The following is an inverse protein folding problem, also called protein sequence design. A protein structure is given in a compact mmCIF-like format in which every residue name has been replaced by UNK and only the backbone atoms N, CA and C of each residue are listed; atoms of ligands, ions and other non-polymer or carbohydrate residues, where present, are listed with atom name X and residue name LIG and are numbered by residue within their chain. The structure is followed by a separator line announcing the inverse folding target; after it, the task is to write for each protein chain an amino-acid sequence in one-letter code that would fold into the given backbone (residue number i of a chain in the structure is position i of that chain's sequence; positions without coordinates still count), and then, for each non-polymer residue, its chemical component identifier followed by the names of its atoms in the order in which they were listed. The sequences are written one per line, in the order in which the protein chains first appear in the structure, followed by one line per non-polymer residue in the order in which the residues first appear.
data_IF_598843923862
#
_entry.id   IF_598843923862
#
_cell.length_a   1.000
_cell.length_b   1.000
_cell.length_c   1.000
_cell.angle_alpha   90.00
_cell.angle_beta   90.00
_cell.angle_gamma   90.00
#
_symmetry.space_group_name_H-M   'P 1'
#
loop_
_entity.id
_entity.type
_entity.pdbx_description
1 polymer ?
#
# COMPACT_ATOMS: atom_id res chain seq x y z
N UNK A 1 -18.73 -43.69 26.59
CA UNK A 1 -18.69 -42.22 26.96
C UNK A 1 -16.85 -41.84 27.14
N UNK A 2 -16.15 -41.00 26.21
CA UNK A 2 -16.92 -40.18 25.43
C UNK A 2 -16.56 -38.84 27.10
N UNK A 3 -15.84 -37.72 26.52
CA UNK A 3 -14.37 -37.37 25.98
C UNK A 3 -13.63 -36.74 26.35
N UNK A 4 -12.58 -36.71 25.18
CA UNK A 4 -11.25 -35.48 25.29
C UNK A 4 -11.52 -34.13 24.80
N UNK A 5 -11.89 -33.33 25.64
CA UNK A 5 -11.59 -31.90 25.16
C UNK A 5 -10.68 -31.53 24.34
N UNK A 6 -10.53 -31.62 22.97
CA UNK A 6 -9.38 -30.62 22.53
C UNK A 6 -9.37 -29.50 21.99
N UNK A 7 -8.24 -28.90 23.26
CA UNK A 7 -8.45 -27.50 22.85
C UNK A 7 -7.49 -26.94 21.33
N UNK A 8 -8.29 -26.69 20.63
CA UNK A 8 -7.36 -26.30 18.99
C UNK A 8 -6.75 -24.89 19.18
N UNK A 9 -5.50 -24.79 19.74
CA UNK A 9 -4.20 -24.33 19.47
C UNK A 9 -4.93 -23.58 17.98
N UNK A 10 -5.31 -22.58 18.14
CA UNK A 10 -5.16 -21.32 16.68
C UNK A 10 -3.77 -21.04 16.52
N UNK A 11 -3.05 -21.74 15.99
CA UNK A 11 -1.43 -21.34 15.09
C UNK A 11 -1.83 -21.20 13.87
N UNK A 12 -1.80 -19.64 13.64
CA UNK A 12 -1.60 -18.88 12.39
C UNK A 12 -0.25 -18.95 12.15
N UNK A 13 0.12 -20.01 10.94
CA UNK A 13 1.72 -19.89 10.34
C UNK A 13 2.05 -18.72 9.81
N UNK A 14 2.99 -18.45 9.46
CA UNK A 14 3.66 -17.33 8.48
C UNK A 14 3.05 -17.43 7.72
N UNK A 15 2.88 -18.30 6.76
CA UNK A 15 2.36 -18.42 5.77
C UNK A 15 0.91 -18.63 5.49
N UNK A 16 0.10 -18.61 6.40
CA UNK A 16 -1.41 -18.57 6.48
C UNK A 16 -1.50 -17.46 6.67
N UNK A 17 -0.95 -16.36 7.35
CA UNK A 17 -0.70 -14.59 7.77
C UNK A 17 -0.40 -13.90 6.09
N UNK A 18 0.58 -15.04 5.67
CA UNK A 18 0.56 -14.61 4.60
C UNK A 18 -0.12 -14.53 3.07
N UNK A 19 -0.91 -15.64 3.12
CA UNK A 19 -2.17 -16.31 2.12
C UNK A 19 -3.54 -14.79 2.86
N UNK A 20 -3.81 -15.02 3.90
CA UNK A 20 -4.55 -13.78 4.44
C UNK A 20 -4.28 -12.74 3.98
N UNK A 21 -3.08 -12.00 3.62
CA UNK A 21 -2.56 -10.94 3.15
C UNK A 21 -2.92 -10.68 1.55
N UNK A 22 -2.81 -11.40 0.89
CA UNK A 22 -2.88 -11.48 -0.76
C UNK A 22 -4.11 -11.10 -1.35
N UNK A 23 -4.63 -10.12 -1.36
CA UNK A 23 -5.48 -9.55 -2.27
C UNK A 23 -5.97 -10.76 -3.32
N UNK A 24 -7.23 -11.47 -3.14
CA UNK A 24 -7.69 -12.01 -4.53
C UNK A 24 -7.84 -11.68 -5.29
N UNK A 25 -7.20 -11.71 -6.94
CA UNK A 25 -7.31 -11.08 -8.13
C UNK A 25 -6.55 -9.61 -8.38
N UNK A 26 -5.54 -9.76 -8.05
CA UNK A 26 -4.20 -8.61 -8.44
C UNK A 26 -3.63 -8.60 -9.73
N UNK A 27 -3.96 -7.62 -11.03
CA UNK A 27 -3.92 -7.68 -12.16
C UNK A 27 -2.41 -6.54 -12.23
N UNK A 28 -1.57 -7.02 -12.88
CA UNK A 28 -0.56 -5.51 -12.84
C UNK A 28 0.16 -5.55 -14.22
N UNK A 29 -0.20 -4.56 -15.05
CA UNK A 29 0.89 -4.52 -16.14
C UNK A 29 1.60 -3.53 -16.39
N UNK A 30 2.49 -3.38 -17.04
CA UNK A 30 3.35 -1.70 -17.67
C UNK A 30 2.62 -1.22 -18.69
N UNK A 31 2.83 -0.05 -18.29
CA UNK A 31 2.25 1.43 -18.89
C UNK A 31 0.69 1.41 -18.31
N UNK A 32 0.03 2.42 -19.45
CA UNK A 32 -1.32 3.20 -19.14
C UNK A 32 -2.01 1.91 -20.02
N UNK A 33 -1.80 1.33 -21.22
CA UNK A 33 -2.12 0.52 -21.82
C UNK A 33 -2.62 -0.74 -21.25
N UNK A 34 -3.78 -1.40 -21.33
CA UNK A 34 -4.69 -2.43 -20.24
C UNK A 34 -4.26 -3.42 -21.35
N UNK A 35 -3.40 -5.21 -21.53
CA UNK A 35 -3.04 -5.54 -22.00
C UNK A 35 -4.33 -6.97 -22.31
N UNK A 36 -4.16 -7.86 -23.36
CA UNK A 36 -5.05 -8.69 -23.52
C UNK A 36 -5.16 -9.84 -21.77
N UNK A 37 -6.42 -9.84 -21.19
CA UNK A 37 -6.00 -11.28 -20.83
C UNK A 37 -5.75 -11.26 -19.37
N UNK A 38 -5.98 -10.12 -18.95
CA UNK A 38 -5.14 -9.67 -16.89
C UNK A 38 -6.37 -9.60 -16.22
N UNK A 39 -7.60 -10.28 -16.69
CA UNK A 39 -8.97 -10.69 -15.88
C UNK A 39 -9.71 -9.01 -15.15
N UNK A 40 -9.14 -7.92 -15.92
CA UNK A 40 -10.26 -6.75 -16.32
C UNK A 40 -10.19 -6.30 -18.14
N UNK A 41 -11.31 -5.77 -18.30
CA UNK A 41 -11.51 -5.33 -19.73
C UNK A 41 -10.83 -3.54 -20.03
N UNK A 42 -10.58 -3.61 -20.88
CA UNK A 42 -10.37 -1.88 -21.34
C UNK A 42 -11.24 -0.38 -20.81
N UNK A 43 -12.21 -1.02 -20.94
CA UNK A 43 -13.35 0.05 -20.36
C UNK A 43 -13.58 -0.15 -19.07
N UNK A 44 -13.76 -1.09 -18.43
CA UNK A 44 -13.46 -0.90 -16.80
C UNK A 44 -12.28 -0.13 -16.60
N UNK A 45 -11.55 -0.43 -16.86
CA UNK A 45 -10.02 -0.05 -16.54
C UNK A 45 -9.94 1.35 -16.49
N UNK A 46 -10.32 1.75 -18.30
CA UNK A 46 -10.99 3.19 -18.30
C UNK A 46 -11.43 3.90 -16.67
N UNK A 47 -12.77 3.60 -16.91
CA UNK A 47 -13.61 4.11 -15.71
C UNK A 47 -12.69 3.75 -14.30
N UNK A 48 -11.98 3.22 -14.07
CA UNK A 48 -11.42 2.54 -12.82
C UNK A 48 -10.42 3.84 -12.79
N UNK A 49 -9.54 4.56 -13.57
CA UNK A 49 -8.57 5.50 -14.07
C UNK A 49 -9.37 6.65 -14.42
N UNK A 50 -10.41 6.94 -15.17
CA UNK A 50 -10.70 8.50 -15.22
C UNK A 50 -11.34 9.03 -13.73
N UNK A 51 -10.59 9.15 -13.12
CA UNK A 51 -11.13 10.19 -11.71
C UNK A 51 -10.96 11.07 -11.85
N UNK A 52 -11.51 12.11 -10.59
CA UNK A 52 -11.52 13.65 -11.42
C UNK A 52 -10.84 14.86 -10.14
N UNK A 53 -11.10 13.92 -8.77
CA UNK A 53 -10.63 14.48 -8.08
C UNK A 53 -10.10 13.52 -6.61
N UNK A 54 -9.33 14.03 -5.79
CA UNK A 54 -9.02 13.60 -4.66
C UNK A 54 -9.74 13.63 -3.55
N UNK A 55 -10.40 12.16 -2.82
CA UNK A 55 -11.13 12.08 -1.83
C UNK A 55 -10.69 11.52 0.02
N UNK A 56 -10.24 12.30 0.53
CA UNK A 56 -9.90 12.18 1.54
C UNK A 56 -10.81 10.87 2.45
N UNK A 57 -12.18 11.32 2.16
CA UNK A 57 -13.36 10.59 2.50
C UNK A 57 -13.48 8.99 2.23
N UNK A 58 -13.29 8.89 0.43
CA UNK A 58 -12.97 7.56 0.08
C UNK A 58 -11.84 6.90 1.47
N UNK A 59 -10.48 7.51 1.45
CA UNK A 59 -9.41 6.60 1.58
C UNK A 59 -8.93 7.38 3.12
N UNK A 60 -9.79 7.13 4.20
CA UNK A 60 -9.40 8.09 5.58
C UNK A 60 -8.07 7.74 6.12
N UNK A 61 -7.81 6.44 5.99
CA UNK A 61 -6.25 6.14 6.38
C UNK A 61 -5.52 6.32 5.08
N UNK A 62 -5.51 7.41 4.26
CA UNK A 62 -4.64 7.84 3.41
C UNK A 62 -3.95 5.97 2.56
N UNK A 63 -2.57 6.51 2.64
CA UNK A 63 -1.62 5.17 1.56
C UNK A 63 -0.50 5.23 2.84
N UNK A 64 -0.16 3.89 2.52
CA UNK A 64 1.47 3.44 2.86
C UNK A 64 1.93 2.52 2.13
N UNK A 65 3.09 2.48 2.17
CA UNK A 65 4.09 1.83 1.05
C UNK A 65 4.86 0.95 2.48
N UNK A 66 5.35 -0.15 2.11
CA UNK A 66 6.66 -0.98 2.89
C UNK A 66 7.32 -2.19 2.53
N UNK A 67 7.84 -2.94 3.31
CA UNK A 67 8.58 -4.15 2.68
C UNK A 67 9.83 -4.06 1.50
N UNK A 68 10.52 -2.62 0.96
CA UNK A 68 11.04 -2.57 -0.11
C UNK A 68 11.55 -3.64 -0.32
N UNK A 69 12.02 -3.91 -1.86
CA UNK A 69 12.63 -4.70 -2.71
C UNK A 69 13.24 -4.01 -3.54
N UNK A 70 14.75 -4.59 -4.39
CA UNK A 70 15.23 -4.03 -5.18
C UNK A 70 14.77 -3.44 -6.68
N UNK A 71 13.21 -4.52 -6.48
CA UNK A 71 12.56 -4.05 -8.11
C UNK A 71 10.62 -4.48 -7.32
N UNK A 72 10.83 -4.17 -6.04
CA UNK A 72 9.53 -4.24 -5.34
C UNK A 72 9.30 -3.60 -4.02
N UNK A 73 7.89 -3.51 -4.12
CA UNK A 73 7.35 -2.92 -2.62
C UNK A 73 6.03 -3.64 -2.56
N UNK A 74 5.47 -3.30 -1.06
CA UNK A 74 3.63 -2.99 -0.75
C UNK A 74 3.21 -2.29 -1.12
N UNK A 75 2.29 -2.05 -1.99
CA UNK A 75 1.22 -0.87 -1.67
C UNK A 75 -0.15 -0.95 -0.74
N UNK A 76 -0.22 -0.19 0.39
CA UNK A 76 -1.89 -0.92 1.05
C UNK A 76 -2.38 0.72 1.05
N UNK A 77 -4.04 1.03 1.23
CA UNK A 77 -4.83 1.95 1.36
C UNK A 77 -6.21 0.82 1.98
N UNK A 78 -7.11 1.45 2.58
CA UNK A 78 -8.47 1.26 2.87
C UNK A 78 -9.91 2.45 2.25
N UNK A 79 -10.56 1.31 1.39
CA UNK A 79 -11.57 2.27 1.13
C UNK A 79 -12.73 2.44 2.26
N UNK A 80 -13.18 3.41 2.31
CA UNK A 80 -14.56 3.71 3.19
C UNK A 80 -15.73 3.99 2.57
N UNK A 81 -16.75 3.89 3.73
CA UNK A 81 -18.16 3.86 3.10
C UNK A 81 -18.72 2.98 2.11
N UNK A 82 -18.60 1.47 2.08
CA UNK A 82 -18.42 1.01 1.51
C UNK A 82 -19.63 -0.33 1.81
N UNK A 83 -20.60 -0.58 0.90
CA UNK A 83 -21.49 -1.79 1.16
C UNK A 83 -21.46 -3.02 0.23
N UNK A 84 -20.87 -3.18 -0.65
CA UNK A 84 -20.47 -4.37 -1.49
C UNK A 84 -19.81 -5.23 -1.15
N UNK A 85 -19.67 -6.02 -1.52
CA UNK A 85 -19.31 -8.00 -1.45
C UNK A 85 -17.62 -7.42 -1.73
N UNK A 86 -17.61 -7.38 -3.11
CA UNK A 86 -16.31 -7.10 -3.84
C UNK A 86 -15.84 -5.69 -4.22
N UNK A 87 -14.65 -5.12 -4.31
CA UNK A 87 -14.06 -3.81 -5.10
C UNK A 87 -13.37 -4.06 -5.38
N UNK A 88 -13.70 -3.21 -6.99
CA UNK A 88 -11.85 -3.38 -7.65
C UNK A 88 -11.75 -2.08 -7.45
N UNK A 89 -10.31 -2.11 -6.96
CA UNK A 89 -9.55 -0.94 -6.94
C UNK A 89 -8.23 -0.69 -7.43
N UNK A 90 -8.15 0.31 -9.05
CA UNK A 90 -6.92 0.61 -9.09
C UNK A 90 -6.14 1.51 -8.78
N UNK A 91 -4.66 1.02 -9.50
CA UNK A 91 -3.77 1.79 -8.52
C UNK A 91 -2.38 2.13 -9.88
N UNK A 92 -1.44 2.85 -9.89
CA UNK A 92 -0.78 3.34 -11.02
C UNK A 92 0.64 3.76 -10.18
N UNK A 93 1.61 3.15 -10.35
CA UNK A 93 2.96 3.76 -10.20
C UNK A 93 4.04 4.53 -10.72
N UNK A 94 4.22 5.49 -11.10
CA UNK A 94 5.34 6.57 -11.58
C UNK A 94 6.56 6.57 -11.09
N UNK A 95 7.49 7.39 -12.09
CA UNK A 95 8.83 7.80 -11.18
C UNK A 95 8.39 9.07 -10.62
N UNK A 96 9.31 9.36 -9.80
CA UNK A 96 9.52 10.17 -8.73
C UNK A 96 10.82 11.06 -10.02
N UNK A 97 10.57 12.06 -10.66
CA UNK A 97 11.12 12.65 -11.66
C UNK A 97 11.04 13.93 -11.45
N UNK A 98 9.90 14.59 -10.96
CA UNK A 98 10.01 16.11 -10.16
C UNK A 98 8.66 16.65 -11.45
N UNK A 99 8.30 15.48 -11.81
CA UNK A 99 7.06 16.01 -13.30
C UNK A 99 5.93 15.97 -11.88
N UNK A 100 4.55 16.85 -12.43
CA UNK A 100 3.36 17.02 -12.21
C UNK A 100 2.64 15.56 -11.97
N UNK A 101 2.01 15.70 -10.77
CA UNK A 101 0.87 15.02 -10.30
C UNK A 101 0.07 14.38 -11.65
N UNK A 102 -0.22 14.98 -12.53
CA UNK A 102 -0.62 14.84 -13.44
C UNK A 102 -0.35 14.25 -14.60
N UNK A 103 0.91 14.63 -14.85
CA UNK A 103 2.28 14.11 -15.93
C UNK A 103 2.41 12.74 -15.42
N UNK A 104 2.93 12.72 -14.28
CA UNK A 104 3.06 11.33 -13.91
C UNK A 104 2.84 10.09 -14.04
N UNK A 105 0.77 10.59 -14.13
CA UNK A 105 0.15 9.20 -13.74
C UNK A 105 -0.30 9.09 -15.12
N UNK A 106 -0.56 10.33 -15.72
CA UNK A 106 -0.79 10.40 -17.55
C UNK A 106 0.25 8.82 -18.09
N UNK A 107 1.62 8.81 -17.82
CA UNK A 107 2.86 7.61 -18.56
C UNK A 107 3.03 7.28 -16.99
N UNK A 108 2.22 6.35 -16.30
CA UNK A 108 2.87 5.64 -15.32
C UNK A 108 3.90 4.25 -15.64
N UNK A 109 4.52 3.80 -14.78
CA UNK A 109 5.73 2.98 -15.48
C UNK A 109 5.02 1.17 -14.97
N UNK A 110 4.07 1.15 -13.79
CA UNK A 110 2.84 0.15 -13.75
C UNK A 110 1.76 0.48 -13.62
N UNK A 111 0.54 0.12 -14.09
CA UNK A 111 -0.75 -0.14 -13.74
C UNK A 111 -1.44 -1.35 -13.22
N UNK A 112 -2.46 -1.23 -12.36
CA UNK A 112 -2.67 -2.59 -12.04
C UNK A 112 -4.51 -2.14 -10.98
N UNK A 113 -4.80 -3.54 -11.05
CA UNK A 113 -6.32 -3.58 -9.96
C UNK A 113 -5.90 -4.64 -9.32
N UNK A 114 -6.33 -4.34 -8.28
CA UNK A 114 -6.57 -5.66 -6.62
C UNK A 114 -8.51 -5.07 -6.17
N UNK A 115 -8.59 -6.62 -6.47
CA UNK A 115 -10.03 -6.62 -5.20
C UNK A 115 -9.60 -6.81 -3.72
N UNK A 116 -10.48 -5.87 -3.28
CA UNK A 116 -11.02 -6.23 -1.73
C UNK A 116 -12.61 -6.34 -1.35
N UNK A 117 -12.76 -6.40 0.02
CA UNK A 117 -13.90 -7.02 0.27
C UNK A 117 -14.55 -6.49 1.95
N UNK A 118 -15.44 -6.88 2.24
CA UNK A 118 -16.15 -7.03 3.21
C UNK A 118 -15.05 -7.76 4.37
N UNK A 119 -14.84 -8.86 4.46
CA UNK A 119 -13.89 -9.55 5.00
C UNK A 119 -12.68 -9.08 5.48
N UNK A 120 -12.22 -8.08 4.85
CA UNK A 120 -10.85 -7.48 5.02
C UNK A 120 -10.61 -6.04 4.91
N UNK A 121 -12.23 -6.05 5.97
CA UNK A 121 -12.05 -4.42 5.96
C UNK A 121 -11.69 -3.55 4.82
N UNK A 122 -12.13 -3.93 3.96
CA UNK A 122 -12.17 -3.24 2.36
C UNK A 122 -10.72 -2.64 2.30
N UNK A 123 -9.48 -3.32 2.99
CA UNK A 123 -7.90 -3.32 3.02
C UNK A 123 -7.58 -3.85 2.05
N UNK A 124 -6.92 -2.83 0.78
CA UNK A 124 -5.80 -3.07 -0.38
C UNK A 124 -4.41 -3.44 0.32
N UNK A 125 -3.97 -4.59 -0.06
CA UNK A 125 -2.77 -4.76 -0.38
C UNK A 125 -1.87 -5.59 -1.41
N UNK A 126 -1.21 -4.30 -1.72
CA UNK A 126 -0.75 -4.92 -3.42
C UNK A 126 0.83 -5.09 -2.96
N UNK A 127 1.65 -6.65 -3.08
CA UNK A 127 2.75 -6.55 -2.99
C UNK A 127 3.17 -7.26 -4.34
N UNK A 128 3.89 -5.55 -4.83
CA UNK A 128 4.61 -5.64 -6.26
C UNK A 128 5.82 -5.71 -6.24
N UNK A 129 6.26 -6.88 -7.20
CA UNK A 129 7.57 -7.42 -7.55
C UNK A 129 7.75 -7.16 -9.21
N UNK A 130 8.22 -6.13 -10.02
CA UNK A 130 8.25 -6.20 -11.28
C UNK A 130 9.70 -5.52 -12.13
N UNK A 131 10.09 -6.24 -13.14
CA UNK A 131 11.39 -5.63 -13.58
C UNK A 131 11.41 -4.23 -13.91
N UNK A 132 10.53 -3.41 -13.92
CA UNK A 132 9.75 -2.02 -14.53
C UNK A 132 10.35 -1.39 -13.14
N UNK A 133 10.35 -1.91 -11.90
CA UNK A 133 10.59 -1.39 -10.51
C UNK A 133 12.50 -1.40 -10.10
N UNK A 134 13.50 -0.28 -10.75
CA UNK A 134 14.45 -0.86 -10.83
C UNK A 134 15.10 -0.16 -9.73
N UNK A 135 16.46 -0.98 -8.92
CA UNK A 135 16.92 -0.72 -7.63
C UNK A 135 17.48 0.66 -7.38
N UNK A 136 17.75 1.17 -5.89
CA UNK A 136 17.50 2.33 -5.79
C UNK A 136 16.79 3.67 -6.15
N UNK A 137 15.47 3.17 -6.56
CA UNK A 137 14.93 4.26 -7.28
C UNK A 137 13.87 5.27 -6.50
N UNK A 138 13.40 6.21 -6.27
CA UNK A 138 11.65 6.73 -5.78
C UNK A 138 10.93 6.87 -7.32
N UNK A 139 9.69 6.46 -6.60
CA UNK A 139 8.41 6.49 -7.16
C UNK A 139 7.17 6.79 -6.41
N UNK A 140 6.36 7.50 -7.35
CA UNK A 140 5.24 7.69 -6.49
C UNK A 140 4.29 6.62 -6.45
N UNK A 141 2.84 6.50 -6.22
CA UNK A 141 1.50 5.86 -5.88
C UNK A 141 0.40 6.48 -5.94
N UNK A 142 -0.63 5.82 -6.31
CA UNK A 142 -2.15 6.16 -6.18
C UNK A 142 -3.10 4.79 -6.55
N UNK A 143 -3.96 5.34 -5.46
CA UNK A 143 -5.30 4.70 -5.79
C UNK A 143 -6.21 4.99 -6.18
N UNK A 144 -7.08 4.32 -7.11
CA UNK A 144 -8.41 4.99 -7.73
C UNK A 144 -9.38 4.19 -7.52
N UNK A 145 -10.64 4.76 -7.27
CA UNK A 145 -11.76 4.09 -6.59
C UNK A 145 -13.04 4.71 -6.91
N UNK A 146 -14.33 4.49 -7.96
CA UNK A 146 -15.59 5.35 -8.07
C UNK A 146 -15.38 6.55 -8.46
N UNK A 147 -14.71 6.57 -9.30
CA UNK A 147 -14.22 8.26 -9.87
C UNK A 147 -13.15 9.06 -9.27
N UNK A 148 -12.41 8.61 -7.75
CA UNK A 148 -12.23 9.11 -6.74
C UNK A 148 -10.43 8.92 -6.97
N UNK A 149 -9.22 9.30 -6.50
CA UNK A 149 -7.72 8.81 -6.14
C UNK A 149 -7.76 9.04 -4.87
N UNK A 150 -6.57 8.90 -4.22
CA UNK A 150 -6.07 8.85 -3.04
C UNK A 150 -5.62 9.79 -3.18
N UNK A 151 -4.57 10.66 -1.96
CA UNK A 151 -3.53 11.03 -1.60
C UNK A 151 -2.04 10.17 -2.42
N UNK A 152 -1.42 10.84 -3.12
CA UNK A 152 -0.06 10.63 -3.44
C UNK A 152 0.73 9.85 -2.38
N UNK A 153 1.00 8.78 -2.57
CA UNK A 153 2.29 8.15 -1.84
C UNK A 153 3.40 8.07 -2.44
N UNK A 154 4.93 7.87 -1.64
CA UNK A 154 6.37 7.92 -2.00
C UNK A 154 6.99 6.44 -1.67
N UNK A 155 7.37 6.10 -2.59
CA UNK A 155 8.58 5.02 -1.58
C UNK A 155 9.78 4.99 -2.58
N UNK A 156 10.95 4.39 -1.99
CA UNK A 156 12.32 4.04 -2.36
C UNK A 156 12.12 2.50 -2.71
N UNK A 157 12.63 1.95 -4.09
CA UNK A 157 13.18 0.37 -3.65
C UNK A 157 14.64 0.43 -3.14
N UNK A 158 14.52 -0.90 -2.75
CA UNK A 158 16.07 -1.57 -2.26
C UNK A 158 17.33 -0.86 -3.28
N UNK A 159 18.41 -0.85 -2.66
CA UNK A 159 19.43 -0.85 -3.77
C UNK A 159 19.61 -2.69 -4.07
N UNK A 160 20.38 -2.74 -5.47
CA UNK A 160 20.58 -4.23 -5.35
C UNK A 160 21.10 -4.50 -4.96
N UNK A 161 21.72 -6.01 -4.67
CA UNK A 161 22.22 -7.02 -3.71
C UNK A 161 23.61 -6.94 -3.63
N UNK A 162 24.41 -5.88 -4.60
CA UNK A 162 25.98 -6.25 -4.99
C UNK A 162 25.85 -5.16 -5.27
N UNK A 163 24.75 -3.78 -5.02
CA UNK A 163 25.48 -2.46 -4.78
C UNK A 163 26.33 -2.02 -3.74
N UNK A 164 27.61 -1.08 -4.12
CA UNK A 164 28.54 -0.78 -3.27
C UNK A 164 27.54 0.74 -2.55
N UNK A 165 27.11 0.97 -1.75
CA UNK A 165 26.25 1.64 -1.20
C UNK A 165 27.18 2.58 -0.23
N UNK A 166 27.28 4.00 -0.77
CA UNK A 166 28.15 4.57 0.28
C UNK A 166 27.42 5.71 1.23
N UNK A 167 25.86 5.82 1.05
CA UNK A 167 25.32 6.05 2.38
C UNK A 167 23.86 5.53 2.50
N UNK A 168 23.38 5.25 3.13
CA UNK A 168 21.85 4.92 4.14
C UNK A 168 21.41 5.81 4.75
N UNK A 169 20.33 6.36 4.95
CA UNK A 169 19.23 7.20 6.15
C UNK A 169 18.30 6.43 6.18
N UNK A 170 17.85 6.18 7.31
CA UNK A 170 16.60 5.39 8.20
C UNK A 170 16.25 6.66 9.54
N UNK A 171 15.10 6.77 9.57
CA UNK A 171 13.85 6.97 10.49
C UNK A 171 13.31 6.07 11.16
N UNK A 172 13.73 6.23 12.16
CA UNK A 172 13.14 5.03 13.62
C UNK A 172 12.24 5.70 14.38
N UNK A 173 10.81 4.81 14.68
CA UNK A 173 9.98 5.09 15.51
C UNK A 173 9.40 4.11 16.22
N UNK A 174 8.88 4.38 17.37
CA UNK A 174 8.29 3.68 18.47
C UNK A 174 7.16 4.22 19.06
N UNK A 175 6.37 3.58 20.05
CA UNK A 175 5.49 4.11 21.61
C UNK A 175 4.70 5.43 20.60
N UNK A 176 3.86 5.43 19.78
CA UNK A 176 2.96 6.15 19.42
C UNK A 176 1.46 6.87 19.70
N UNK A 177 1.88 6.35 21.13
CA UNK A 177 0.64 6.93 21.89
C UNK A 177 -0.17 7.68 21.93
N UNK A 178 -1.38 8.33 21.43
CA UNK A 178 -2.02 9.12 20.95
C UNK A 178 -2.68 10.06 22.54
N UNK A 179 -3.17 9.03 23.14
CA UNK A 179 -3.57 9.66 24.25
C UNK A 179 -2.33 10.44 25.06
N UNK A 180 -0.91 10.32 24.95
CA UNK A 180 -0.13 10.87 25.79
C UNK A 180 0.21 12.60 24.52
N UNK A 181 -0.54 12.62 23.50
CA UNK A 181 0.09 13.73 23.10
C UNK A 181 -0.18 13.41 21.42
N UNK A 182 0.03 14.95 20.50
CA UNK A 182 -0.07 14.93 19.03
C UNK A 182 1.21 14.52 18.05
N UNK A 183 1.14 13.84 17.23
CA UNK A 183 2.21 13.24 16.43
C UNK A 183 3.21 14.07 16.46
N UNK A 184 3.38 15.15 16.81
CA UNK A 184 4.52 15.98 15.88
C UNK A 184 5.52 15.90 15.70
N UNK A 185 6.25 14.76 16.27
CA UNK A 185 7.21 14.05 15.70
C UNK A 185 7.24 13.46 14.15
N UNK A 186 5.78 12.68 14.03
CA UNK A 186 5.93 12.06 12.66
C UNK A 186 5.78 13.30 11.96
N UNK A 187 5.31 14.54 12.09
CA UNK A 187 5.28 16.01 11.27
C UNK A 187 6.73 16.40 11.06
N UNK A 188 7.39 16.00 12.13
CA UNK A 188 8.82 16.72 11.51
C UNK A 188 9.92 15.57 10.91
N UNK A 189 9.33 14.21 11.15
CA UNK A 189 9.78 13.53 10.22
C UNK A 189 9.74 13.37 9.05
N UNK A 190 8.25 13.66 8.49
CA UNK A 190 7.94 13.62 7.28
C UNK A 190 8.45 14.84 6.21
N UNK A 191 9.63 15.89 7.35
CA UNK A 191 10.56 16.82 6.20
C UNK A 191 11.91 16.21 5.95
N UNK A 192 12.38 15.42 6.93
CA UNK A 192 13.58 14.75 6.40
C UNK A 192 13.66 14.07 5.30
N UNK A 193 14.66 14.01 4.87
CA UNK A 193 15.13 13.69 4.00
C UNK A 193 15.85 11.85 4.23
N UNK A 194 14.67 11.27 4.73
CA UNK A 194 14.93 9.71 4.95
C UNK A 194 15.12 8.53 3.32
N UNK A 195 15.93 7.92 3.87
CA UNK A 195 15.49 6.66 2.23
C UNK A 195 14.35 5.40 3.10
N UNK A 196 14.07 5.28 4.37
CA UNK A 196 13.44 4.16 4.33
C UNK A 196 12.79 4.94 6.61
N UNK A 197 11.81 4.60 6.63
CA UNK A 197 11.09 4.38 8.09
C UNK A 197 11.19 3.10 8.77
N UNK A 198 11.53 2.92 10.23
CA UNK A 198 11.15 1.32 10.97
C UNK A 198 10.45 1.76 12.04
N UNK A 199 9.13 1.42 11.82
CA UNK A 199 8.44 1.13 13.47
C UNK A 199 8.76 0.08 14.40
N UNK A 200 9.20 -0.08 15.10
CA UNK A 200 10.07 -0.85 16.26
C UNK A 200 8.82 -1.31 17.07
N UNK A 201 8.25 -1.09 17.18
CA UNK A 201 7.06 -1.44 17.96
C UNK A 201 5.81 -0.79 19.07
N UNK A 202 4.60 -0.97 18.95
CA UNK A 202 3.73 -0.29 20.24
C UNK A 202 3.17 1.00 18.80
N UNK A 203 2.63 0.47 18.06
CA UNK A 203 2.17 1.23 16.55
C UNK A 203 0.79 1.58 16.99
N UNK A 204 -0.15 1.14 18.08
CA UNK A 204 -1.34 1.48 18.66
C UNK A 204 -1.03 0.85 20.11
N UNK A 205 -1.72 1.27 20.77
CA UNK A 205 -2.39 0.76 22.37
C UNK A 205 -3.50 0.43 22.71
N UNK A 206 -3.51 -0.53 23.08
CA UNK A 206 -4.96 -1.61 23.70
C UNK A 206 -5.87 -0.94 25.05
N UNK A 207 -4.75 -0.06 25.59
CA UNK A 207 -5.28 0.38 27.11
C UNK A 207 -6.00 2.15 26.59
N UNK A 208 -6.67 2.75 27.03
CA UNK A 208 -7.02 4.09 27.50
C UNK A 208 -6.87 3.95 29.42
N UNK A 209 -6.37 4.19 29.91
CA UNK A 209 -6.30 4.42 31.61
C UNK A 209 -7.95 4.51 31.86
N UNK A 210 -8.21 3.79 32.56
CA UNK A 210 -9.95 4.30 33.42
C UNK A 210 -9.75 5.15 35.00
N UNK A 211 -10.16 5.85 34.56
CA UNK A 211 -9.97 6.87 35.48
C UNK A 211 -10.92 6.63 36.48
#
# INVERSE_FOLDING_TARGET
MGEKNGESSFYVSRLDFLRYSLATGVAVWAGSAVPGGVGIDEAEAQALFDAAALAENRFPQSVASGDPKPNGIVLWTRIAGQTNDTLRVGYRVAIDDGRSDGEAFADPVLSGVAETSRTRDYTVKVQLQNSNLTPSRRYRYRFYYGGDFSRTGRFKTLPAPTADVSRLRFGYISCQDYTNGYYNALYHLEKEDVDYIVHLGDYTYETVDSE
#
